data_IF_185930287912
#
_entry.id   IF_185930287912
#
_cell.length_a   1.000
_cell.length_b   1.000
_cell.length_c   1.000
_cell.angle_alpha   90.00
_cell.angle_beta   90.00
_cell.angle_gamma   90.00
#
_symmetry.space_group_name_H-M   'P 1'
#
loop_
_entity.id
_entity.type
_entity.pdbx_description
1 polymer ?
#
# COMPACT_ATOMS: atom_id res chain seq x y z
N UNK A 1 -4.20 -9.02 -22.92
CA UNK A 1 -3.00 -8.38 -22.42
C UNK A 1 -2.48 -8.24 -20.93
N UNK A 2 -1.57 -9.35 -20.92
CA UNK A 2 -0.74 -9.26 -19.65
C UNK A 2 -0.01 -7.92 -19.93
N UNK A 3 0.14 -6.83 -19.31
CA UNK A 3 0.91 -6.03 -19.11
C UNK A 3 2.04 -6.32 -18.46
N UNK A 4 2.92 -6.60 -19.58
CA UNK A 4 4.70 -7.02 -19.14
C UNK A 4 5.12 -5.58 -18.35
N UNK A 5 5.59 -6.06 -17.00
CA UNK A 5 6.65 -5.00 -16.24
C UNK A 5 7.69 -4.99 -16.47
N UNK A 6 8.54 -4.35 -17.27
CA UNK A 6 9.69 -4.36 -17.48
C UNK A 6 10.19 -3.58 -16.66
N UNK A 7 10.67 -3.79 -15.04
CA UNK A 7 11.13 -3.25 -14.06
C UNK A 7 11.89 -4.61 -13.51
N UNK A 8 13.43 -3.81 -13.33
CA UNK A 8 14.53 -4.79 -12.55
C UNK A 8 13.49 -5.30 -10.91
N UNK A 9 13.63 -6.73 -10.87
CA UNK A 9 13.33 -7.28 -9.80
C UNK A 9 11.89 -8.09 -9.40
N UNK A 10 11.01 -7.13 -10.19
CA UNK A 10 9.84 -7.43 -10.23
C UNK A 10 9.48 -9.01 -9.89
N UNK A 11 9.77 -9.79 -11.00
CA UNK A 11 9.99 -10.93 -11.35
C UNK A 11 10.54 -11.98 -9.54
N UNK A 12 11.04 -11.47 -8.99
CA UNK A 12 11.73 -12.15 -7.79
C UNK A 12 11.22 -11.18 -6.10
N UNK A 13 9.71 -10.55 -6.58
CA UNK A 13 9.81 -9.94 -5.53
C UNK A 13 8.02 -9.51 -5.34
N UNK A 14 7.69 -10.24 -6.13
CA UNK A 14 6.09 -10.39 -6.54
C UNK A 14 5.97 -11.89 -6.14
N UNK A 15 4.79 -11.33 -5.11
CA UNK A 15 3.95 -13.17 -4.68
C UNK A 15 3.27 -13.55 -5.65
N UNK A 16 2.91 -12.86 -6.11
CA UNK A 16 2.13 -13.37 -7.41
C UNK A 16 2.45 -12.50 -8.93
N UNK A 17 2.96 -13.41 -9.66
CA UNK A 17 3.31 -13.16 -10.97
C UNK A 17 2.43 -12.52 -11.98
N UNK A 18 0.86 -12.37 -12.11
CA UNK A 18 -0.53 -12.23 -12.30
C UNK A 18 -0.79 -11.09 -11.68
N UNK A 19 -0.12 -10.37 -10.71
CA UNK A 19 -1.12 -9.25 -10.11
C UNK A 19 0.26 -8.23 -10.10
N UNK A 20 0.35 -7.61 -10.90
CA UNK A 20 1.46 -6.41 -10.83
C UNK A 20 0.77 -5.31 -10.37
N UNK A 21 1.70 -4.43 -9.89
CA UNK A 21 1.20 -2.96 -10.03
C UNK A 21 1.17 -2.14 -10.77
N UNK A 22 0.62 -1.44 -10.89
CA UNK A 22 0.02 -0.18 -11.99
C UNK A 22 1.31 0.48 -11.96
N UNK A 23 2.54 0.35 -13.47
CA UNK A 23 3.08 1.59 -13.81
C UNK A 23 3.07 2.78 -12.87
N UNK A 24 2.08 3.61 -13.70
CA UNK A 24 1.99 5.12 -13.11
C UNK A 24 1.60 5.90 -11.51
N UNK A 25 0.87 4.60 -10.86
CA UNK A 25 0.67 4.90 -9.11
C UNK A 25 1.75 4.53 -8.74
N UNK A 26 2.82 3.28 -8.94
CA UNK A 26 3.57 2.52 -8.32
C UNK A 26 4.40 3.75 -7.08
N UNK A 27 4.79 2.47 -6.09
CA UNK A 27 5.53 3.58 -5.00
C UNK A 27 6.99 2.86 -5.35
N UNK A 28 8.31 3.83 -5.26
CA UNK A 28 9.37 3.46 -5.80
C UNK A 28 9.69 4.01 -4.19
N UNK A 29 10.60 2.63 -4.18
CA UNK A 29 12.19 3.00 -3.04
C UNK A 29 13.44 3.30 -3.23
N UNK A 30 13.58 4.74 -2.57
CA UNK A 30 14.86 5.14 -3.08
C UNK A 30 16.02 4.46 -2.01
N UNK A 31 17.09 4.35 -2.52
CA UNK A 31 18.41 3.84 -2.08
C UNK A 31 18.94 4.69 -1.15
N UNK A 32 18.98 4.56 0.39
CA UNK A 32 19.38 5.50 1.34
C UNK A 32 20.43 6.20 1.09
N UNK A 33 21.78 5.46 0.01
CA UNK A 33 22.71 6.08 -0.46
C UNK A 33 22.59 6.79 -1.66
N UNK A 34 22.63 8.51 -1.01
CA UNK A 34 22.65 9.62 -1.73
C UNK A 34 23.00 9.58 -3.28
N UNK A 35 22.94 9.44 -4.23
CA UNK A 35 23.64 9.92 -5.68
C UNK A 35 23.94 8.70 -6.64
N UNK A 36 23.87 7.25 -6.14
CA UNK A 36 24.32 6.48 -6.95
C UNK A 36 23.05 5.19 -7.25
N UNK A 37 22.42 4.89 -6.16
CA UNK A 37 21.42 3.95 -6.46
C UNK A 37 20.20 3.84 -7.53
N UNK A 38 20.53 2.70 -7.72
CA UNK A 38 19.48 2.40 -8.72
C UNK A 38 18.04 2.53 -7.46
N UNK A 39 17.08 2.74 -8.25
CA UNK A 39 15.43 2.95 -8.21
C UNK A 39 14.82 1.54 -7.24
N UNK A 40 14.36 1.01 -6.38
CA UNK A 40 14.26 -0.04 -5.80
C UNK A 40 12.53 -0.36 -5.91
N UNK A 41 12.87 -1.61 -6.38
CA UNK A 41 11.28 -2.21 -6.74
C UNK A 41 10.34 -2.99 -5.45
N UNK A 42 9.09 -2.35 -5.29
CA UNK A 42 8.68 -3.03 -4.30
C UNK A 42 7.24 -2.98 -5.44
N UNK A 43 6.24 -3.93 -5.09
CA UNK A 43 4.80 -4.03 -5.52
C UNK A 43 4.08 -3.58 -4.32
N UNK A 44 4.11 -2.16 -4.54
CA UNK A 44 2.53 -1.46 -4.29
C UNK A 44 2.45 -0.46 -5.01
N UNK A 45 0.91 0.26 -4.63
CA UNK A 45 0.34 1.60 -5.13
C UNK A 45 -0.14 2.48 -4.89
N UNK A 46 0.08 3.69 -4.74
CA UNK A 46 -0.38 5.02 -3.99
C UNK A 46 -2.07 4.85 -4.48
N UNK A 47 -3.03 4.85 -3.57
CA UNK A 47 -4.55 5.16 -3.99
C UNK A 47 -4.97 6.40 -3.57
N UNK A 48 -5.91 7.03 -4.37
CA UNK A 48 -6.30 8.32 -4.01
C UNK A 48 -7.51 8.11 -2.66
N UNK A 49 -7.62 9.04 -1.93
CA UNK A 49 -8.29 9.40 -0.43
C UNK A 49 -9.67 9.93 -0.99
N UNK A 50 -10.09 10.26 0.29
CA UNK A 50 -11.91 10.96 -0.08
C UNK A 50 -11.23 12.14 -0.99
N UNK A 51 -12.12 12.75 -1.79
CA UNK A 51 -12.47 14.05 -2.61
C UNK A 51 -10.82 14.26 -3.45
N UNK A 52 -10.44 12.93 -3.65
CA UNK A 52 -9.65 12.82 -4.69
C UNK A 52 -7.91 12.98 -4.06
N UNK A 53 -7.76 13.48 -2.70
CA UNK A 53 -6.35 13.38 -2.19
C UNK A 53 -5.60 12.71 -2.98
N UNK A 54 -4.44 12.93 -3.39
CA UNK A 54 -4.10 11.69 -4.19
C UNK A 54 -3.00 11.56 -3.04
N UNK A 55 -2.26 10.19 -2.94
CA UNK A 55 -1.44 9.21 -2.36
C UNK A 55 -1.68 8.79 -0.65
N UNK A 56 -3.17 9.09 -0.58
CA UNK A 56 -3.59 9.05 0.47
C UNK A 56 -3.45 7.12 1.41
N UNK A 57 -3.55 6.98 0.52
CA UNK A 57 -3.18 5.38 0.82
C UNK A 57 -2.07 4.57 0.01
N UNK A 58 -1.56 3.57 0.43
CA UNK A 58 -0.72 2.94 -0.26
C UNK A 58 -1.34 0.90 -0.53
N UNK A 59 -1.57 0.46 -1.44
CA UNK A 59 -2.19 -0.99 -1.21
C UNK A 59 -0.55 -1.67 -1.56
N UNK A 60 -0.59 -2.87 -1.04
CA UNK A 60 0.48 -3.47 -1.32
C UNK A 60 0.06 -5.34 -0.90
N UNK A 61 0.99 -5.72 -1.37
CA UNK A 61 1.07 -7.55 -1.48
C UNK A 61 1.57 -7.39 0.21
N UNK A 62 1.52 -8.57 0.83
CA UNK A 62 1.71 -9.47 2.28
C UNK A 62 3.34 -9.32 1.94
N UNK A 63 4.32 -8.89 2.79
CA UNK A 63 5.40 -9.00 3.15
C UNK A 63 6.22 -10.13 2.74
N UNK A 64 6.98 -10.84 2.07
CA UNK A 64 7.53 -12.42 1.80
C UNK A 64 8.58 -12.02 2.73
N UNK A 65 8.82 -13.62 2.93
CA UNK A 65 10.20 -12.91 3.66
C UNK A 65 12.01 -12.16 3.55
N UNK A 66 11.46 -12.39 2.10
CA UNK A 66 13.19 -11.73 1.22
C UNK A 66 12.85 -10.19 1.05
N UNK A 67 11.21 -9.80 1.62
CA UNK A 67 10.33 -8.36 0.72
C UNK A 67 10.66 -8.01 2.28
N UNK A 68 10.54 -8.07 2.95
CA UNK A 68 10.02 -7.41 4.56
C UNK A 68 11.02 -6.28 4.69
N UNK A 69 12.58 -6.19 4.45
CA UNK A 69 13.00 -4.55 4.56
C UNK A 69 12.97 -3.86 3.46
N UNK A 70 12.48 -4.04 2.17
CA UNK A 70 11.91 -3.58 1.23
C UNK A 70 10.16 -2.72 2.04
N UNK A 71 9.56 -3.73 2.43
CA UNK A 71 8.40 -3.15 3.15
C UNK A 71 8.36 -1.85 3.88
N UNK A 72 9.54 -2.09 5.40
CA UNK A 72 9.57 -1.41 6.59
C UNK A 72 10.73 -0.12 5.34
N UNK A 73 11.39 0.03 4.95
CA UNK A 73 11.65 1.12 4.00
C UNK A 73 10.86 1.67 3.46
N UNK A 74 9.72 1.24 2.96
CA UNK A 74 8.32 1.85 2.16
C UNK A 74 8.10 2.37 3.36
N UNK A 75 7.46 2.19 4.44
CA UNK A 75 6.94 2.45 5.52
C UNK A 75 7.31 3.80 6.31
N UNK A 76 8.64 3.73 6.45
CA UNK A 76 10.08 4.58 6.80
C UNK A 76 9.61 6.13 5.97
N UNK A 77 10.00 6.11 4.76
CA UNK A 77 10.13 6.65 3.24
C UNK A 77 8.46 7.38 3.10
N UNK A 78 7.67 6.79 3.72
CA UNK A 78 6.55 7.42 2.99
C UNK A 78 5.87 8.09 4.46
N UNK A 79 6.28 7.79 5.61
CA UNK A 79 6.24 8.52 6.99
C UNK A 79 4.87 7.91 7.61
N UNK A 80 4.53 6.77 6.89
CA UNK A 80 3.43 6.31 7.52
C UNK A 80 2.79 5.57 8.66
N UNK A 81 1.93 6.31 9.39
CA UNK A 81 1.46 5.86 10.78
C UNK A 81 0.86 4.57 11.43
N UNK A 82 0.00 4.04 10.31
CA UNK A 82 -0.88 3.12 10.62
C UNK A 82 -0.85 2.12 9.38
N UNK A 83 -0.59 0.83 9.38
CA UNK A 83 -0.63 -0.18 8.99
C UNK A 83 -1.65 -1.15 9.39
N UNK A 84 -2.93 -1.26 8.37
CA UNK A 84 -3.75 -2.23 8.31
C UNK A 84 -3.44 -3.51 7.12
N UNK A 85 -4.06 -4.62 8.18
CA UNK A 85 -3.86 -5.96 7.82
C UNK A 85 -5.42 -6.25 7.11
N UNK A 86 -5.64 -6.74 6.50
CA UNK A 86 -7.12 -6.41 5.53
C UNK A 86 -7.10 -8.55 5.46
N UNK A 87 -6.21 -9.50 5.97
CA UNK A 87 -6.35 -11.07 5.92
C UNK A 87 -6.09 -11.44 7.29
N UNK A 88 -7.08 -12.73 7.22
CA UNK A 88 -6.70 -13.93 8.39
C UNK A 88 -4.96 -14.45 8.06
N UNK A 89 -3.96 -14.49 9.13
CA UNK A 89 -3.19 -15.23 8.82
C UNK A 89 -3.41 -16.98 8.55
N UNK A 90 -4.92 -17.43 8.60
CA UNK A 90 -4.80 -19.02 8.81
C UNK A 90 -6.77 -18.93 8.50
N UNK A 91 -6.94 -19.59 7.48
CA UNK A 91 -8.03 -20.07 7.78
C UNK A 91 -7.77 -21.75 8.64
N UNK A 92 -8.84 -21.92 9.40
CA UNK A 92 -8.64 -23.25 9.96
C UNK A 92 -8.98 -24.32 9.53
N UNK A 93 -8.24 -25.40 9.43
CA UNK A 93 -8.44 -26.51 9.22
C UNK A 93 -9.02 -27.37 7.93
N UNK A 94 -8.62 -27.12 7.11
CA UNK A 94 -9.05 -28.02 6.00
C UNK A 94 -7.77 -28.35 5.79
N UNK A 95 -7.34 -29.96 5.50
CA UNK A 95 -6.14 -30.25 5.32
C UNK A 95 -6.07 -30.64 3.34
N UNK A 96 -5.96 -29.69 2.72
CA UNK A 96 -6.48 -29.95 1.33
C UNK A 96 -5.03 -30.03 1.18
N UNK A 97 -4.74 -31.60 0.70
CA UNK A 97 -4.00 -31.86 -0.12
C UNK A 97 -3.40 -31.54 -1.50
N UNK A 98 -2.63 -31.20 -2.13
CA UNK A 98 -2.32 -30.67 -3.57
C UNK A 98 -2.81 -29.65 -4.34
N UNK A 99 -2.67 -28.81 -3.96
CA UNK A 99 -2.97 -27.57 -4.96
C UNK A 99 -2.82 -26.00 -4.19
N UNK A 100 -1.52 -25.82 -4.14
CA UNK A 100 -1.21 -24.71 -2.83
C UNK A 100 -0.93 -23.53 -3.53
N UNK A 101 -1.85 -23.32 -4.95
CA UNK A 101 -2.05 -21.93 -4.90
C UNK A 101 -3.58 -21.34 -5.25
N UNK A 102 -4.14 -21.08 -4.33
CA UNK A 102 -5.38 -20.14 -4.24
C UNK A 102 -5.82 -20.50 -2.47
N UNK A 103 -4.70 -19.58 -1.75
CA UNK A 103 -4.92 -19.16 -0.15
C UNK A 103 -4.92 -17.63 -0.44
N UNK A 104 -5.97 -16.86 0.20
CA UNK A 104 -6.68 -15.59 -0.13
C UNK A 104 -5.42 -14.38 -0.27
N UNK A 105 -6.15 -13.20 -1.16
CA UNK A 105 -5.63 -11.81 -1.22
C UNK A 105 -5.03 -11.36 -0.36
N UNK A 106 -3.40 -11.77 0.50
CA UNK A 106 -2.70 -11.26 1.21
C UNK A 106 -2.56 -9.57 0.93
N UNK A 107 -3.61 -9.02 1.25
CA UNK A 107 -3.49 -6.99 0.71
C UNK A 107 -3.33 -6.93 2.03
N UNK A 108 -2.39 -5.82 2.08
CA UNK A 108 -2.18 -4.97 3.15
C UNK A 108 -2.06 -3.80 2.89
N UNK A 109 -2.99 -2.83 3.43
CA UNK A 109 -3.40 -0.97 2.96
C UNK A 109 -2.45 -0.74 4.36
N UNK A 110 -1.50 0.38 3.74
CA UNK A 110 -1.13 1.43 4.70
C UNK A 110 -1.31 2.47 4.34
N UNK A 111 -1.54 3.09 5.68
CA UNK A 111 -2.21 4.56 5.14
C UNK A 111 -0.88 5.80 5.75
N UNK A 112 -1.13 6.36 4.96
CA UNK A 112 -0.22 7.34 4.71
C UNK A 112 -0.27 8.76 5.70
N UNK A 113 0.40 9.29 6.51
CA UNK A 113 -0.11 9.98 7.30
C UNK A 113 0.62 12.20 6.68
N UNK A 114 0.40 12.56 6.39
CA UNK A 114 0.34 13.87 6.07
C UNK A 114 -0.50 15.11 5.96
N UNK A 115 -1.77 14.56 5.52
CA UNK A 115 -3.22 15.20 5.73
C UNK A 115 -4.07 14.70 5.84
N UNK A 116 -4.41 13.19 6.02
CA UNK A 116 -5.71 12.65 6.78
C UNK A 116 -6.48 13.11 8.49
N UNK A 117 -5.50 13.41 8.81
CA UNK A 117 -5.74 14.00 10.47
C UNK A 117 -6.19 16.00 10.36
N UNK A 118 -5.83 16.33 9.22
CA UNK A 118 -6.18 17.77 9.23
C UNK A 118 -6.95 17.63 8.29
N UNK A 119 -7.88 16.88 7.72
CA UNK A 119 -9.57 16.97 6.90
C UNK A 119 -10.52 16.75 8.01
N UNK A 120 -9.62 15.46 8.63
CA UNK A 120 -11.05 14.92 9.59
C UNK A 120 -11.10 16.00 10.95
N UNK A 121 -10.38 17.10 11.29
CA UNK A 121 -10.23 18.18 11.78
C UNK A 121 -11.03 19.26 11.22
N UNK A 122 -10.60 19.56 10.20
CA UNK A 122 -11.68 20.79 8.82
C UNK A 122 -12.58 20.38 8.96
N UNK A 123 -13.48 19.23 8.74
CA UNK A 123 -14.45 18.25 8.75
C UNK A 123 -15.48 18.78 10.10
N UNK A 124 -15.02 18.28 10.80
CA UNK A 124 -15.71 18.42 12.16
C UNK A 124 -15.97 20.30 12.62
N UNK A 125 -15.19 20.87 12.17
CA UNK A 125 -15.07 22.52 12.37
C UNK A 125 -16.47 23.23 11.33
N UNK A 126 -16.32 22.31 10.36
CA UNK A 126 -17.58 23.41 9.48
C UNK A 126 -19.20 22.53 9.75
N UNK A 127 -19.14 21.22 10.29
CA UNK A 127 -20.54 21.17 10.98
C UNK A 127 -21.03 21.75 12.07
N UNK A 128 -20.32 23.02 12.81
CA UNK A 128 -20.44 23.55 14.06
C UNK A 128 -20.75 24.90 13.55
N UNK A 129 -20.66 25.15 12.53
CA UNK A 129 -20.73 26.87 11.81
C UNK A 129 -22.38 26.91 11.60
N UNK A 130 -23.13 25.84 11.06
CA UNK A 130 -24.25 25.83 10.04
C UNK A 130 -25.57 26.27 11.27
N UNK A 131 -25.35 26.17 12.36
CA UNK A 131 -26.61 25.99 13.71
C UNK A 131 -26.57 27.77 14.32
N UNK A 132 -26.15 28.55 13.79
CA UNK A 132 -25.74 29.97 14.70
C UNK A 132 -27.25 31.01 13.47
N UNK A 133 -27.47 30.69 12.35
CA UNK A 133 -28.14 32.04 11.79
C UNK A 133 -29.76 31.06 10.96
N UNK A 134 -30.26 30.73 12.23
CA UNK A 134 -31.67 30.72 12.05
C UNK A 134 -32.41 30.81 13.62
N UNK A 135 -32.54 32.08 13.74
CA UNK A 135 -33.69 32.80 14.60
C UNK A 135 -33.40 34.35 14.75
#
# INVERSE_FOLDING_TARGET
ITAELDIPGHMMKDRYKTILPNPESRVILRSPEEDTGSDRYINANYIKGYRGAPRAYIATQGPMPHTVGDFWDMVWQERSSIIVMVTRLKENNEVRRHNSSKSGFQQIHVVTDAAQLTCLRGAAESDTADQSDRW
#
